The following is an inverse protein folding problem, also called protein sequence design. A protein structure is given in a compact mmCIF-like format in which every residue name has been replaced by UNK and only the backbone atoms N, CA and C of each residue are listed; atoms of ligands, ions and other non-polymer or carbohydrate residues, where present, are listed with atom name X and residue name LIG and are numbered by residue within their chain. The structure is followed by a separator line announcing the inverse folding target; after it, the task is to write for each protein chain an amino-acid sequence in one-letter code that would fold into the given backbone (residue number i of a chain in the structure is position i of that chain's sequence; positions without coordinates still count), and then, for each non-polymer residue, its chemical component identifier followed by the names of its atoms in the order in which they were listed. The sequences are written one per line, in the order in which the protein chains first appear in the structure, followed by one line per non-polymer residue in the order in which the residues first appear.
data_IF_190467458811
#
_entry.id   IF_190467458811
#
_cell.length_a   1.000
_cell.length_b   1.000
_cell.length_c   1.000
_cell.angle_alpha   90.00
_cell.angle_beta   90.00
_cell.angle_gamma   90.00
#
_symmetry.space_group_name_H-M   'P 1'
#
loop_
_entity.id
_entity.type
_entity.pdbx_description
1 polymer ?
#
# COMPACT_ATOMS: atom_id res chain seq x y z
N UNK A 1 12.97 -15.15 17.45
CA UNK A 1 13.24 -15.19 15.41
C UNK A 1 11.89 -14.52 14.78
N UNK A 2 12.86 -13.77 13.87
CA UNK A 2 11.81 -13.43 13.00
C UNK A 2 12.10 -14.22 11.80
N UNK A 3 10.59 -14.99 12.14
CA UNK A 3 10.39 -16.04 10.94
C UNK A 3 10.45 -15.11 9.31
N UNK A 4 11.47 -16.26 8.51
CA UNK A 4 12.35 -15.64 7.22
C UNK A 4 10.70 -16.66 6.61
N UNK A 5 9.61 -15.50 6.20
CA UNK A 5 8.74 -15.38 5.30
C UNK A 5 9.04 -15.68 4.17
N UNK A 6 8.73 -16.94 3.72
CA UNK A 6 9.17 -17.43 2.34
C UNK A 6 8.49 -16.79 1.07
N UNK A 7 9.20 -16.06 0.01
CA UNK A 7 9.17 -15.72 -1.00
C UNK A 7 7.87 -16.44 -2.14
N UNK A 8 6.52 -15.81 -1.92
CA UNK A 8 5.80 -16.16 -2.42
C UNK A 8 4.84 -15.54 -3.51
N UNK A 9 4.29 -15.59 -4.42
CA UNK A 9 3.37 -15.34 -5.47
C UNK A 9 2.06 -14.66 -4.80
N UNK A 10 2.08 -12.88 -5.10
CA UNK A 10 1.06 -12.08 -4.21
C UNK A 10 0.29 -11.60 -5.78
N UNK A 11 -1.05 -11.66 -5.65
CA UNK A 11 -1.91 -10.77 -6.45
C UNK A 11 -2.41 -9.56 -5.49
N UNK A 12 -3.18 -8.47 -6.29
CA UNK A 12 -3.71 -7.49 -6.20
C UNK A 12 -4.20 -6.76 -7.21
N UNK A 13 -4.91 -5.43 -6.93
CA UNK A 13 -4.99 -4.59 -7.89
C UNK A 13 -6.51 -3.40 -7.25
N UNK A 14 -6.86 -2.03 -8.30
CA UNK A 14 -7.50 -1.25 -7.93
C UNK A 14 -8.82 -1.90 -7.60
N UNK A 15 -9.48 -0.83 -6.84
CA UNK A 15 -11.51 -1.26 -6.66
C UNK A 15 -11.85 -1.55 -8.10
N UNK A 16 -11.40 -1.21 -8.88
CA UNK A 16 -12.58 -1.50 -10.13
C UNK A 16 -11.94 -2.77 -11.08
N UNK A 17 -11.02 -2.90 -10.59
CA UNK A 17 -9.98 -4.09 -11.08
C UNK A 17 -9.65 -3.99 -12.50
N UNK A 18 -9.55 -2.53 -13.45
CA UNK A 18 -8.87 -2.23 -14.53
C UNK A 18 -7.52 -2.08 -14.16
N UNK A 19 -7.24 -2.01 -12.75
CA UNK A 19 -5.63 -2.85 -11.94
C UNK A 19 -5.74 -3.82 -11.82
N UNK A 20 -5.13 -4.56 -12.23
CA UNK A 20 -4.23 -5.96 -11.90
C UNK A 20 -2.55 -6.07 -11.67
N UNK A 21 -2.19 -6.77 -11.04
CA UNK A 21 -0.81 -7.30 -10.46
C UNK A 21 -0.50 -8.14 -10.26
N UNK A 22 1.06 -8.92 -10.02
CA UNK A 22 1.44 -9.84 -8.98
C UNK A 22 2.69 -9.45 -9.04
N UNK A 23 3.28 -9.82 -7.61
CA UNK A 23 4.53 -9.70 -7.25
C UNK A 23 4.87 -10.96 -7.13
N UNK A 24 6.27 -11.63 -6.88
CA UNK A 24 7.09 -13.17 -6.44
C UNK A 24 7.72 -12.32 -5.36
N UNK A 25 7.84 -12.55 -3.98
CA UNK A 25 8.03 -11.26 -2.79
C UNK A 25 7.73 -11.76 -1.51
N UNK A 26 8.48 -11.69 -1.13
CA UNK A 26 8.55 -11.51 0.66
C UNK A 26 8.26 -10.01 1.29
N UNK A 27 6.95 -9.56 1.05
CA UNK A 27 7.01 -7.14 0.81
C UNK A 27 7.01 -7.18 2.74
N UNK A 28 8.10 -6.13 2.80
CA UNK A 28 8.32 -5.74 4.13
C UNK A 28 7.18 -4.09 4.51
N UNK A 29 6.05 -4.82 5.25
CA UNK A 29 5.04 -3.75 5.30
C UNK A 29 5.39 -2.55 6.59
N UNK A 30 4.37 -1.89 6.43
CA UNK A 30 4.48 -0.84 7.41
C UNK A 30 3.54 0.86 7.45
N UNK A 31 3.39 1.07 8.56
CA UNK A 31 2.51 2.57 8.72
C UNK A 31 3.48 3.87 8.39
N UNK A 32 3.09 4.24 7.81
CA UNK A 32 3.10 5.68 7.06
C UNK A 32 2.44 6.95 7.56
N UNK A 33 2.89 8.11 8.34
CA UNK A 33 1.87 8.32 8.98
C UNK A 33 2.24 10.54 8.55
N UNK A 34 3.43 10.37 7.28
CA UNK A 34 3.58 11.43 6.83
C UNK A 34 2.43 12.05 6.46
N UNK A 35 2.38 13.43 6.24
CA UNK A 35 0.99 14.21 5.95
C UNK A 35 0.97 14.01 4.32
N UNK A 36 1.92 13.64 3.46
CA UNK A 36 1.59 13.33 1.91
C UNK A 36 0.87 12.06 1.80
N UNK A 37 1.03 10.99 2.58
CA UNK A 37 0.70 9.21 2.94
C UNK A 37 -0.78 9.40 3.45
N UNK A 38 -1.33 10.90 4.35
CA UNK A 38 -2.23 10.72 4.66
C UNK A 38 -3.36 11.53 3.52
N UNK A 39 -2.63 12.34 3.06
CA UNK A 39 -3.58 13.10 1.95
C UNK A 39 -3.90 12.22 0.76
N UNK A 40 -2.59 11.65 0.31
CA UNK A 40 -2.49 10.34 -1.00
C UNK A 40 -3.76 9.63 -0.92
N UNK A 41 -4.11 9.02 0.36
CA UNK A 41 -4.86 7.84 0.54
C UNK A 41 -6.00 7.98 1.44
N UNK A 42 -6.45 9.64 1.56
CA UNK A 42 -7.69 9.98 2.71
C UNK A 42 -7.64 9.74 3.23
N UNK A 43 -6.60 8.58 3.96
CA UNK A 43 -6.79 8.03 5.75
C UNK A 43 -6.02 8.64 6.74
N UNK A 44 -5.84 7.91 7.88
CA UNK A 44 -5.29 8.50 8.87
C UNK A 44 -3.88 7.87 8.86
N UNK A 45 -3.46 6.95 7.98
CA UNK A 45 -2.02 6.74 7.67
C UNK A 45 -2.43 6.25 5.55
N UNK A 46 -1.24 5.71 5.71
CA UNK A 46 -0.79 4.37 4.17
C UNK A 46 -0.20 3.41 4.86
N UNK A 47 -0.88 2.45 4.53
CA UNK A 47 -0.65 1.27 5.11
C UNK A 47 0.31 0.64 3.31
N UNK A 48 1.88 0.74 4.02
CA UNK A 48 2.92 0.41 2.56
C UNK A 48 4.07 -0.96 2.43
N UNK A 49 3.63 -1.85 1.23
CA UNK A 49 4.13 -3.26 1.41
C UNK A 49 5.56 -2.60 0.46
N UNK A 50 6.82 -2.82 0.49
CA UNK A 50 8.00 -2.63 0.06
C UNK A 50 8.30 -3.58 -0.65
N UNK A 51 8.55 -4.08 -2.10
CA UNK A 51 8.49 -4.90 -3.09
C UNK A 51 9.87 -4.20 -4.59
N UNK A 52 10.76 -5.54 -4.73
CA UNK A 52 11.55 -5.40 -5.78
C UNK A 52 10.80 -5.20 -6.62
N UNK A 53 11.23 -4.05 -7.71
CA UNK A 53 10.61 -3.42 -8.66
C UNK A 53 10.54 -4.60 -9.54
N UNK A 54 11.40 -5.11 -9.77
CA UNK A 54 11.57 -6.60 -10.91
C UNK A 54 10.83 -7.68 -10.56
N UNK A 55 10.14 -7.33 -9.33
CA UNK A 55 9.68 -8.44 -8.91
C UNK A 55 8.17 -8.36 -8.88
N UNK A 56 7.38 -6.98 -9.86
CA UNK A 56 6.08 -6.44 -9.72
C UNK A 56 5.65 -6.67 -11.59
N UNK A 57 4.88 -7.19 -11.91
CA UNK A 57 4.02 -7.72 -13.42
C UNK A 57 3.03 -7.05 -12.80
N UNK A 58 2.43 -6.24 -14.31
CA UNK A 58 0.86 -5.76 -14.38
C UNK A 58 0.71 -6.81 -14.87
N UNK A 59 -0.64 -7.30 -14.85
CA UNK A 59 -1.31 -8.11 -15.67
C UNK A 59 -2.55 -7.50 -16.61
N UNK A 60 -2.89 -6.24 -16.12
CA UNK A 60 -3.99 -5.77 -17.00
C UNK A 60 -3.34 -4.06 -17.07
N UNK A 61 -4.34 -3.16 -16.71
CA UNK A 61 -4.12 -1.93 -17.68
C UNK A 61 -2.89 -1.04 -16.20
N UNK A 62 -1.87 -0.68 -16.91
CA UNK A 62 -1.08 -0.16 -15.91
C UNK A 62 -1.64 1.33 -14.93
N UNK A 63 -1.12 1.45 -13.51
CA UNK A 63 -2.13 2.66 -13.05
C UNK A 63 -1.61 4.02 -13.84
N UNK A 64 -2.08 4.96 -14.00
CA UNK A 64 -1.08 6.52 -13.96
C UNK A 64 -0.64 6.69 -12.73
N UNK A 65 0.93 7.63 -13.16
CA UNK A 65 2.09 7.59 -12.80
C UNK A 65 1.86 9.39 -12.28
N UNK A 66 1.96 10.23 -11.16
CA UNK A 66 2.35 11.33 -11.28
C UNK A 66 3.57 11.75 -10.13
N UNK A 67 4.30 12.69 -10.83
CA UNK A 67 5.07 13.07 -9.65
C UNK A 67 4.86 13.89 -8.27
N UNK A 68 5.04 13.19 -7.36
CA UNK A 68 3.98 13.59 -6.12
C UNK A 68 4.91 14.34 -5.32
N UNK A 69 6.06 14.35 -5.33
CA UNK A 69 6.75 15.05 -4.34
C UNK A 69 8.22 15.65 -5.52
N UNK A 70 9.22 16.28 -5.31
CA UNK A 70 10.26 16.57 -5.94
C UNK A 70 11.23 15.19 -5.70
N UNK A 71 10.97 13.94 -5.02
CA UNK A 71 11.58 12.76 -4.90
C UNK A 71 10.92 11.79 -5.49
N UNK A 72 9.61 11.17 -5.18
CA UNK A 72 9.01 10.56 -5.73
C UNK A 72 7.87 10.65 -6.29
N UNK A 73 7.27 9.43 -6.55
CA UNK A 73 6.24 9.55 -7.57
C UNK A 73 5.13 8.67 -7.06
N UNK A 74 3.91 8.42 -7.13
CA UNK A 74 2.69 7.82 -6.94
C UNK A 74 2.24 7.28 -8.14
N UNK A 75 0.97 6.50 -7.82
CA UNK A 75 0.59 5.53 -8.75
C UNK A 75 -1.19 5.34 -8.26
N UNK A 76 -1.99 5.48 -9.21
CA UNK A 76 -3.90 5.30 -8.84
C UNK A 76 -4.25 4.44 -10.26
N UNK A 77 -5.28 4.16 -9.67
CA UNK A 77 -6.13 4.13 -10.94
C UNK A 77 -6.90 5.07 -11.36
N UNK A 78 -7.07 5.45 -12.72
CA UNK A 78 -7.77 6.38 -12.97
C UNK A 78 -9.08 6.84 -12.56
N UNK A 79 -9.45 5.28 -12.69
CA UNK A 79 -11.05 5.16 -13.00
C UNK A 79 -11.79 5.12 -12.05
N UNK A 80 -10.90 4.19 -10.65
CA UNK A 80 -11.81 4.47 -9.43
C UNK A 80 -11.13 5.35 -8.47
N UNK A 81 -9.89 5.67 -8.62
CA UNK A 81 -8.88 6.43 -7.96
C UNK A 81 -8.54 5.62 -6.93
N UNK A 82 -8.05 4.22 -6.69
CA UNK A 82 -7.57 3.66 -5.61
C UNK A 82 -5.98 3.83 -5.75
N UNK A 83 -5.22 4.09 -5.12
CA UNK A 83 -3.72 4.64 -4.73
C UNK A 83 -3.08 2.78 -4.83
N UNK A 84 -1.87 2.98 -5.80
CA UNK A 84 -1.51 1.40 -6.14
C UNK A 84 -0.32 1.78 -5.61
N UNK A 85 0.39 2.76 -5.88
CA UNK A 85 2.53 2.38 -5.56
C UNK A 85 2.88 3.68 -5.35
N UNK A 86 4.12 3.83 -4.33
CA UNK A 86 5.17 4.57 -3.60
C UNK A 86 6.05 4.10 -4.68
N UNK A 87 6.93 4.84 -5.58
CA UNK A 87 8.29 5.00 -5.78
C UNK A 87 9.19 6.17 -5.98
N UNK A 88 10.38 5.87 -4.88
CA UNK A 88 11.49 7.04 -4.77
C UNK A 88 12.47 6.95 -5.83
N UNK A 89 13.06 8.32 -6.50
CA UNK A 89 14.10 8.54 -7.39
C UNK A 89 15.44 8.10 -6.15
N UNK A 90 15.35 7.62 -5.78
CA UNK A 90 17.01 7.36 -4.56
C UNK A 90 16.91 5.71 -4.29
N UNK A 91 15.89 5.25 -4.88
CA UNK A 91 15.49 3.69 -4.58
C UNK A 91 14.68 3.17 -5.95
N UNK A 92 15.63 3.44 -7.41
CA UNK A 92 14.94 2.94 -8.25
C UNK A 92 14.27 1.25 -8.53
N UNK A 93 14.90 0.36 -7.84
CA UNK A 93 14.73 -0.81 -7.41
C UNK A 93 13.69 -1.47 -6.42
N UNK A 94 12.91 -0.67 -6.04
CA UNK A 94 12.26 -1.03 -5.01
C UNK A 94 10.81 0.07 -5.39
N UNK A 95 9.93 -0.58 -5.21
CA UNK A 95 8.39 -0.13 -5.06
C UNK A 95 7.60 -0.65 -4.06
N UNK A 96 6.24 0.92 -3.17
CA UNK A 96 5.65 -0.04 -2.37
C UNK A 96 4.48 0.30 -2.87
N UNK A 97 3.81 -1.20 -2.60
CA UNK A 97 2.51 -1.19 -2.60
C UNK A 97 1.66 -0.83 -1.88
N UNK A 98 0.40 -0.49 -1.86
CA UNK A 98 -0.86 0.01 -0.89
C UNK A 98 -1.18 -1.60 -0.46
N UNK A 99 -1.15 -1.54 0.95
CA UNK A 99 -1.65 -3.18 1.50
C UNK A 99 -2.71 -3.44 1.01
N UNK A 100 -3.51 -2.27 1.10
CA UNK A 100 -5.18 -2.63 1.00
C UNK A 100 -5.37 -3.16 -0.81
N UNK A 101 -4.74 -2.84 -1.32
CA UNK A 101 -4.40 -3.37 -2.88
C UNK A 101 -4.76 -4.84 -2.85
N UNK A 102 -4.03 -5.15 -2.00
CA UNK A 102 -3.57 -6.86 -2.21
C UNK A 102 -5.01 -7.79 -1.93
N UNK A 103 -4.86 -8.98 -2.67
CA UNK A 103 -5.93 -9.37 -2.58
C UNK A 103 -6.14 -10.24 -1.15
N UNK A 104 -5.28 -10.84 -0.92
CA UNK A 104 -5.43 -11.26 0.64
C UNK A 104 -4.15 -10.34 1.16
N UNK A 105 -4.35 -9.49 1.96
CA UNK A 105 -3.18 -8.66 2.74
C UNK A 105 -3.00 -9.17 3.82
N UNK A 106 -4.11 -10.04 4.37
CA UNK A 106 -4.12 -10.14 6.53
C UNK A 106 -2.71 -10.68 6.78
N UNK A 107 -1.78 -11.41 5.89
CA UNK A 107 -0.03 -11.65 6.30
C UNK A 107 1.28 -10.70 6.42
N UNK A 108 0.29 -9.50 5.94
CA UNK A 108 0.77 -8.29 5.56
C UNK A 108 1.55 -6.93 6.38
N UNK A 109 1.68 -7.87 7.94
CA UNK A 109 1.61 -7.45 9.33
C UNK A 109 2.62 -6.00 9.08
N UNK A 110 1.80 -4.62 9.59
CA UNK A 110 3.03 -3.56 9.98
C UNK A 110 3.99 -3.77 10.66
N UNK A 111 5.33 -3.82 10.18
CA UNK A 111 6.08 -4.14 11.27
C UNK A 111 7.39 -2.95 12.28
N UNK A 112 6.39 -1.63 11.42
CA UNK A 112 7.38 -0.26 12.08
C UNK A 112 6.51 0.54 11.80
N UNK A 113 6.14 1.85 12.59
CA UNK A 113 6.08 3.29 12.19
C UNK A 113 7.11 4.00 11.42
N UNK A 114 6.49 4.96 10.33
CA UNK A 114 7.35 5.71 9.26
C UNK A 114 6.80 7.12 9.97
N UNK A 115 7.34 8.32 10.38
CA UNK A 115 6.91 9.59 9.87
C UNK A 115 6.07 10.18 11.53
N UNK A 116 6.16 9.16 12.32
CA UNK A 116 5.80 8.72 13.77
C UNK A 116 5.45 10.02 14.29
N UNK A 117 6.14 11.22 14.42
CA UNK A 117 6.21 12.32 15.03
C UNK A 117 4.60 13.16 14.18
N UNK A 118 3.94 12.81 13.37
CA UNK A 118 2.83 13.52 12.38
C UNK A 118 1.57 12.51 12.50
N UNK A 119 2.01 11.55 13.41
CA UNK A 119 1.24 10.31 13.51
C UNK A 119 -0.22 10.85 14.27
N UNK A 120 -1.47 10.86 13.71
CA UNK A 120 -2.81 11.22 14.50
C UNK A 120 -2.61 10.63 16.44
N UNK A 121 -2.97 11.30 17.24
CA UNK A 121 -2.90 10.81 18.82
C UNK A 121 -4.31 10.17 19.05
N UNK A 122 -5.58 10.06 18.10
CA UNK A 122 -6.23 9.22 17.92
C UNK A 122 -5.76 7.69 17.40
N UNK A 123 -4.84 7.85 16.84
CA UNK A 123 -4.81 6.22 15.18
C UNK A 123 -4.31 5.42 16.92
N UNK A 124 -5.05 4.52 17.47
CA UNK A 124 -5.47 3.63 17.89
C UNK A 124 -6.42 2.28 17.41
N UNK A 125 -6.85 2.50 16.65
CA UNK A 125 -7.76 1.84 15.72
C UNK A 125 -9.40 1.66 16.68
N UNK A 126 -9.28 2.09 17.88
CA UNK A 126 -10.58 2.18 18.74
C UNK A 126 -11.54 1.09 18.80
N UNK A 127 -10.73 -0.25 18.70
CA UNK A 127 -11.51 -1.65 19.31
C UNK A 127 -12.08 -1.46 20.58
N UNK A 128 -12.53 -0.66 20.85
CA UNK A 128 -13.58 -0.27 22.23
C UNK A 128 -14.58 0.29 21.41
N UNK A 129 -14.85 1.11 19.92
CA UNK A 129 -15.61 1.41 19.58
C UNK A 129 -16.87 0.36 19.03
N UNK A 130 -18.40 1.15 19.39
CA UNK A 130 -19.18 0.08 18.48
C UNK A 130 -19.21 -0.20 17.18
N UNK A 131 -19.01 -1.50 16.59
CA UNK A 131 -19.21 -1.96 15.64
C UNK A 131 -20.39 -2.45 14.67
N UNK A 132 -20.45 -2.05 13.44
CA UNK A 132 -21.12 -2.75 12.63
C UNK A 132 -20.58 -3.33 10.95
N UNK A 133 -20.75 -4.92 11.02
CA UNK A 133 -20.37 -5.10 9.52
C UNK A 133 -20.18 -4.15 8.14
N UNK A 134 -19.71 -4.73 7.40
CA UNK A 134 -19.68 -3.94 6.12
C UNK A 134 -21.01 -4.42 5.14
N UNK A 135 -21.60 -3.53 5.04
CA UNK A 135 -22.48 -4.21 3.96
C UNK A 135 -22.08 -3.93 2.48
N UNK A 136 -20.79 -3.13 1.85
CA UNK A 136 -20.27 -2.86 0.92
C UNK A 136 -19.45 -4.18 0.86
N UNK A 137 -19.57 -4.71 -0.66
CA UNK A 137 -19.09 -6.51 -1.09
C UNK A 137 -18.71 -6.36 -3.03
N UNK A 138 -17.30 -6.73 -2.74
CA UNK A 138 -17.17 -6.75 -4.32
C UNK A 138 -17.74 -8.20 -5.00
#
# INVERSE_FOLDING_TARGET
MVAQQETRERTGGCLCGNVRYRTISNPRAHYCHCDMCRRSTGSAFAVLAWVPSASLQWLSNKPFCRRSSPIAQRSFCRDCGSPIALAYDASPDEIALHVGTFDDPADLEPRYNYGSAQRLGWTCCGVDLPHHDAEERW
#
